data_IF_922487483416
#
_entry.id   IF_922487483416
#
_cell.length_a   1.000
_cell.length_b   1.000
_cell.length_c   1.000
_cell.angle_alpha   90.00
_cell.angle_beta   90.00
_cell.angle_gamma   90.00
#
_symmetry.space_group_name_H-M   'P 1'
#
loop_
_entity.id
_entity.type
_entity.pdbx_description
1 polymer ?
#
# COMPACT_ATOMS: atom_id res chain seq x y z
N UNK A 1 -12.60 -2.68 17.00
CA UNK A 1 -13.12 -3.29 15.86
C UNK A 1 -12.36 -4.98 15.74
N UNK A 2 -13.26 -5.82 15.34
CA UNK A 2 -12.93 -7.11 15.12
C UNK A 2 -12.19 -7.22 13.33
N UNK A 3 -11.05 -7.61 12.80
CA UNK A 3 -10.46 -7.03 12.10
C UNK A 3 -11.24 -7.42 10.67
N UNK A 4 -11.39 -7.00 9.49
CA UNK A 4 -12.21 -7.65 8.42
C UNK A 4 -11.24 -9.27 8.09
N UNK A 5 -11.81 -10.30 7.50
CA UNK A 5 -11.39 -11.17 6.63
C UNK A 5 -11.08 -11.29 5.63
N UNK A 6 -10.08 -11.37 5.42
CA UNK A 6 -9.10 -10.90 3.77
C UNK A 6 -8.88 -12.53 3.76
N UNK A 7 -9.38 -13.39 3.75
CA UNK A 7 -9.04 -14.72 3.16
C UNK A 7 -10.17 -14.61 1.56
N UNK A 8 -11.55 -14.18 1.47
CA UNK A 8 -12.42 -14.42 0.60
C UNK A 8 -11.75 -13.26 -0.68
N UNK A 9 -11.21 -12.28 -0.39
CA UNK A 9 -10.75 -11.32 -1.28
C UNK A 9 -9.38 -12.03 -1.71
N UNK A 10 -8.28 -12.24 -1.01
CA UNK A 10 -7.23 -13.12 -1.26
C UNK A 10 -7.32 -14.19 -2.18
N UNK A 11 -8.02 -15.15 -1.97
CA UNK A 11 -8.19 -16.29 -3.04
C UNK A 11 -8.90 -15.75 -4.16
N UNK A 12 -9.21 -14.45 -4.93
CA UNK A 12 -10.31 -14.08 -5.93
C UNK A 12 -8.94 -13.24 -6.31
N UNK A 13 -7.96 -12.68 -5.90
CA UNK A 13 -6.76 -11.94 -6.32
C UNK A 13 -5.80 -13.20 -6.85
N UNK A 14 -5.66 -14.17 -6.20
CA UNK A 14 -4.95 -15.18 -6.13
C UNK A 14 -5.31 -16.28 -7.71
N UNK A 15 -6.58 -15.87 -7.58
CA UNK A 15 -7.17 -16.66 -8.73
C UNK A 15 -7.26 -15.61 -10.00
N UNK A 16 -7.04 -14.98 -9.84
CA UNK A 16 -7.37 -13.80 -11.41
C UNK A 16 -5.96 -13.35 -11.71
N UNK A 17 -4.37 -13.31 -10.47
CA UNK A 17 -3.47 -13.07 -11.00
C UNK A 17 -2.25 -14.55 -11.10
N UNK A 18 -2.79 -15.64 -10.44
CA UNK A 18 -2.24 -16.90 -10.21
C UNK A 18 -0.82 -16.27 -9.42
N UNK A 19 -0.88 -15.08 -8.29
CA UNK A 19 -0.28 -15.13 -7.51
C UNK A 19 -0.16 -15.97 -6.30
N UNK A 20 0.40 -16.44 -6.08
CA UNK A 20 0.28 -17.06 -4.04
C UNK A 20 0.54 -16.52 -3.17
N UNK A 21 -0.42 -16.39 -2.13
CA UNK A 21 -0.35 -15.55 -0.32
C UNK A 21 0.48 -16.86 -0.01
N UNK A 22 1.43 -16.16 1.27
CA UNK A 22 1.60 -16.82 2.35
C UNK A 22 2.28 -15.93 3.29
N UNK A 23 2.25 -16.43 4.39
CA UNK A 23 2.36 -15.74 6.05
C UNK A 23 4.13 -15.20 5.66
N UNK A 24 4.19 -13.88 5.99
CA UNK A 24 5.23 -13.38 5.90
C UNK A 24 6.72 -13.55 7.02
N UNK A 25 8.00 -13.33 6.69
CA UNK A 25 8.81 -14.12 7.83
C UNK A 25 8.82 -12.69 8.93
N UNK A 26 9.15 -13.41 10.02
CA UNK A 26 9.37 -12.75 10.94
C UNK A 26 10.26 -11.26 10.74
N UNK A 27 11.09 -11.32 9.97
CA UNK A 27 12.22 -10.51 9.44
C UNK A 27 11.97 -9.48 9.12
N UNK A 28 11.20 -9.72 7.84
CA UNK A 28 10.16 -8.80 6.97
C UNK A 28 8.99 -7.85 7.67
N UNK A 29 8.24 -8.57 8.70
CA UNK A 29 7.41 -8.07 9.65
C UNK A 29 8.06 -7.01 10.86
N UNK A 30 9.16 -7.49 10.86
CA UNK A 30 9.71 -6.52 11.66
C UNK A 30 10.03 -4.95 11.24
N UNK A 31 10.68 -5.20 9.65
CA UNK A 31 10.95 -4.50 8.73
C UNK A 31 9.78 -3.65 8.50
N UNK A 32 8.53 -3.92 8.16
CA UNK A 32 7.48 -3.24 7.73
C UNK A 32 6.77 -2.83 9.07
N UNK A 33 7.40 -3.00 10.15
CA UNK A 33 7.24 -2.87 11.69
C UNK A 33 7.60 -1.44 11.72
N UNK A 34 9.16 -1.23 11.63
CA UNK A 34 9.94 -0.65 11.03
C UNK A 34 9.69 1.23 10.59
N UNK A 35 8.95 0.93 9.98
CA UNK A 35 8.22 1.89 8.71
C UNK A 35 6.76 2.71 9.84
N UNK A 36 6.63 2.35 11.22
CA UNK A 36 5.64 2.58 11.54
C UNK A 36 4.20 2.07 11.00
N UNK A 37 4.19 1.25 10.44
CA UNK A 37 2.33 0.55 9.88
C UNK A 37 1.90 -0.21 11.36
N UNK A 38 0.45 -0.31 11.46
CA UNK A 38 -0.12 -0.21 12.31
C UNK A 38 -0.55 -1.97 12.56
N UNK A 39 -0.87 -2.67 13.46
CA UNK A 39 -1.26 -3.87 13.77
C UNK A 39 -1.67 -4.43 13.02
N UNK A 40 -3.01 -3.92 12.12
CA UNK A 40 -3.53 -4.31 11.37
C UNK A 40 -3.63 -4.35 9.80
N UNK A 41 -1.97 -3.26 9.88
CA UNK A 41 -1.35 -4.19 8.30
C UNK A 41 -0.58 -5.15 8.77
N UNK A 42 0.21 -5.30 9.77
CA UNK A 42 1.16 -6.35 10.24
C UNK A 42 0.42 -7.37 10.18
N UNK A 43 -0.98 -7.60 10.77
CA UNK A 43 -1.96 -8.47 10.72
C UNK A 43 -2.26 -9.55 9.32
N UNK A 44 -2.58 -8.29 8.45
CA UNK A 44 -2.68 -8.49 6.89
C UNK A 44 -1.07 -9.36 6.44
N UNK A 45 0.09 -8.82 6.55
CA UNK A 45 1.40 -9.54 6.03
C UNK A 45 1.81 -10.70 6.74
N UNK A 46 1.40 -10.66 7.91
CA UNK A 46 1.40 -12.39 8.55
C UNK A 46 1.01 -13.16 7.88
N UNK A 47 -0.16 -13.07 7.38
CA UNK A 47 -1.03 -14.37 6.95
C UNK A 47 -1.25 -14.04 5.60
N UNK A 48 -0.87 -13.21 4.67
CA UNK A 48 -1.21 -12.39 3.14
C UNK A 48 -0.31 -12.16 2.67
N UNK A 49 1.18 -12.70 3.05
CA UNK A 49 2.23 -11.69 2.18
C UNK A 49 2.47 -12.13 0.85
N UNK A 50 1.96 -11.58 -0.38
CA UNK A 50 2.55 -11.88 -1.74
C UNK A 50 3.40 -12.55 -1.88
N UNK A 51 3.49 -13.79 -2.40
CA UNK A 51 5.26 -14.48 -2.85
C UNK A 51 5.68 -13.85 -3.71
N UNK A 52 4.95 -12.86 -5.11
CA UNK A 52 6.00 -12.16 -5.95
C UNK A 52 5.09 -11.11 -6.22
N UNK A 53 5.40 -10.07 -7.11
CA UNK A 53 4.55 -8.81 -7.32
C UNK A 53 3.38 -8.99 -7.81
N UNK A 54 2.09 -9.23 -7.31
CA UNK A 54 0.56 -9.25 -7.85
C UNK A 54 0.49 -7.83 -8.89
N UNK A 55 0.60 -8.52 -10.58
CA UNK A 55 0.09 -8.22 -11.41
C UNK A 55 -1.54 -8.09 -11.58
N UNK A 56 -2.24 -7.03 -11.21
CA UNK A 56 -3.24 -6.98 -11.63
C UNK A 56 -3.73 -5.71 -12.52
N UNK A 57 -5.19 -4.82 -12.00
CA UNK A 57 -4.74 -3.22 -12.38
C UNK A 57 -3.95 -2.37 -11.87
N UNK A 58 -3.41 -2.92 -10.81
CA UNK A 58 -1.75 -2.14 -10.27
C UNK A 58 -1.42 -3.09 -9.46
N UNK A 59 0.17 -2.84 -9.57
CA UNK A 59 1.20 -3.86 -8.72
C UNK A 59 1.20 -3.93 -7.31
N UNK A 60 0.17 -4.76 -6.61
CA UNK A 60 0.22 -5.12 -5.25
C UNK A 60 2.25 -5.60 -4.82
N UNK A 61 2.90 -5.03 -3.72
CA UNK A 61 3.61 -5.35 -3.74
C UNK A 61 4.31 -6.28 -2.63
N UNK A 62 5.07 -7.21 -2.06
CA UNK A 62 5.49 -7.75 -1.32
C UNK A 62 6.16 -7.40 -0.78
N UNK A 63 6.48 -7.63 0.81
CA UNK A 63 7.03 -6.41 1.84
C UNK A 63 8.48 -6.04 1.25
N UNK A 64 9.10 -6.69 0.68
CA UNK A 64 10.65 -6.64 0.22
C UNK A 64 10.64 -5.05 -0.59
N UNK A 65 9.63 -5.45 -1.85
CA UNK A 65 9.39 -4.40 -2.88
C UNK A 65 8.84 -3.16 -1.95
N UNK A 66 7.90 -3.28 -0.72
CA UNK A 66 7.47 -2.37 -0.14
C UNK A 66 8.59 -1.55 0.58
N UNK A 67 9.76 -2.10 1.21
CA UNK A 67 11.00 -1.74 1.87
C UNK A 67 11.66 -0.98 0.27
N UNK A 68 11.46 -1.32 -0.99
CA UNK A 68 12.49 -0.49 -1.83
C UNK A 68 11.82 0.57 -2.07
N UNK A 69 10.64 0.52 -2.30
CA UNK A 69 9.58 1.51 -2.73
C UNK A 69 9.83 2.97 -1.49
N UNK A 70 9.86 2.39 -0.70
CA UNK A 70 9.71 3.50 0.81
C UNK A 70 11.23 4.43 1.14
N UNK A 71 12.52 3.19 0.55
CA UNK A 71 13.48 3.28 0.76
C UNK A 71 14.56 4.59 -0.41
N UNK A 72 14.23 4.41 -1.44
CA UNK A 72 14.82 4.05 -2.87
C UNK A 72 13.90 5.20 -3.74
N UNK A 73 12.82 5.02 -3.85
CA UNK A 73 12.02 5.09 -5.50
C UNK A 73 11.07 6.34 -4.86
N UNK A 74 10.97 6.92 -5.88
CA UNK A 74 10.17 8.37 -6.37
C UNK A 74 8.67 8.01 -6.37
N UNK A 75 7.38 8.51 -5.36
CA UNK A 75 7.71 9.25 -4.66
C UNK A 75 8.24 8.72 -3.13
N UNK A 76 8.13 7.41 -3.12
CA UNK A 76 7.91 6.71 -1.61
C UNK A 76 9.02 7.22 -0.48
N UNK A 77 10.12 7.66 -1.51
CA UNK A 77 11.39 7.86 -0.46
C UNK A 77 10.97 9.13 -0.02
N UNK A 78 10.22 10.15 -0.39
CA UNK A 78 10.02 11.20 0.28
C UNK A 78 8.71 11.51 0.69
N UNK A 79 7.80 10.65 0.29
CA UNK A 79 6.52 10.45 1.15
C UNK A 79 6.26 9.45 2.64
N UNK A 80 6.69 8.31 2.23
CA UNK A 80 7.56 7.68 3.51
C UNK A 80 7.72 8.29 5.07
N UNK A 81 8.93 9.30 4.81
CA UNK A 81 8.89 9.96 5.72
C UNK A 81 8.19 11.47 6.45
N UNK A 82 7.27 11.42 5.71
CA UNK A 82 5.95 11.67 6.07
C UNK A 82 4.39 11.30 6.42
N UNK A 83 4.82 9.74 6.79
CA UNK A 83 3.71 9.10 6.89
C UNK A 83 3.05 8.25 6.16
N UNK A 84 3.66 8.37 5.20
CA UNK A 84 2.64 7.80 3.67
C UNK A 84 3.37 6.61 3.13
N UNK A 85 3.14 5.33 3.33
CA UNK A 85 4.25 4.10 3.17
C UNK A 85 3.15 3.05 2.01
N UNK A 86 4.50 3.41 0.74
CA UNK A 86 3.88 2.93 -0.45
C UNK A 86 3.90 1.16 0.25
N UNK A 87 2.40 0.44 -0.58
CA UNK A 87 2.10 -0.85 -0.59
C UNK A 87 1.76 -1.03 -2.16
N UNK A 88 1.35 -0.24 -2.90
CA UNK A 88 0.96 -0.41 -4.30
C UNK A 88 1.64 0.39 -5.36
N UNK A 89 1.41 0.19 -6.62
CA UNK A 89 1.96 1.30 -7.81
C UNK A 89 1.01 1.17 -9.06
N UNK A 90 0.32 2.06 -9.61
CA UNK A 90 0.23 2.03 -10.84
C UNK A 90 1.20 1.68 -11.82
N UNK A 91 1.15 1.00 -12.89
CA UNK A 91 2.19 0.98 -13.98
C UNK A 91 2.76 1.98 -14.77
N UNK A 92 2.24 3.21 -14.53
CA UNK A 92 3.05 4.57 -14.50
C UNK A 92 3.92 5.02 -13.25
N UNK A 93 3.72 4.50 -12.26
CA UNK A 93 4.75 5.03 -11.19
C UNK A 93 3.99 5.59 -10.39
N UNK A 94 2.82 6.30 -10.09
CA UNK A 94 1.90 6.67 -9.09
C UNK A 94 1.38 5.83 -7.80
N UNK A 95 1.71 5.87 -6.69
CA UNK A 95 1.91 5.68 -5.41
C UNK A 95 0.82 5.15 -4.67
N UNK A 96 0.24 3.51 -4.26
CA UNK A 96 -0.98 3.49 -3.45
C UNK A 96 -0.06 3.74 -1.79
N UNK A 97 -0.71 4.65 -0.79
CA UNK A 97 0.08 4.47 0.57
C UNK A 97 -0.71 4.13 1.25
N UNK A 98 -0.86 3.89 2.67
CA UNK A 98 -1.27 3.92 3.78
C UNK A 98 -0.82 5.04 4.40
N UNK A 99 -1.82 5.84 4.87
CA UNK A 99 -1.82 7.09 5.30
C UNK A 99 -1.84 7.46 6.88
N UNK A 100 -0.82 7.24 7.16
CA UNK A 100 -0.58 6.97 8.81
C UNK A 100 -0.18 8.35 9.37
N UNK A 101 -1.04 9.43 8.95
CA UNK A 101 -0.43 10.75 9.44
C UNK A 101 -1.31 11.03 10.91
N UNK A 102 -2.44 10.31 10.98
CA UNK A 102 -3.04 9.99 12.09
C UNK A 102 -2.66 9.06 12.88
N UNK A 103 -2.21 9.02 13.75
CA UNK A 103 -1.70 7.71 14.40
C UNK A 103 -2.75 7.44 15.57
N UNK A 104 -3.93 7.60 15.71
CA UNK A 104 -5.09 7.30 16.39
C UNK A 104 -6.05 6.59 15.26
N UNK A 105 -5.56 6.32 13.89
CA UNK A 105 -6.45 5.54 13.02
C UNK A 105 -6.31 3.96 13.23
N UNK A 106 -6.84 3.12 13.42
CA UNK A 106 -6.53 1.65 13.95
C UNK A 106 -6.02 0.88 12.64
N UNK A 107 -7.02 1.53 11.82
CA UNK A 107 -6.87 0.99 9.94
C UNK A 107 -6.91 2.12 8.57
N UNK A 108 -5.70 2.72 8.40
CA UNK A 108 -5.27 3.72 7.92
C UNK A 108 -5.96 3.38 6.36
N UNK A 109 -6.54 5.00 6.15
CA UNK A 109 -7.13 5.04 4.95
C UNK A 109 -5.43 4.88 3.32
N UNK A 110 -6.38 4.73 2.32
CA UNK A 110 -5.31 4.23 1.81
C UNK A 110 -5.64 5.51 0.57
N UNK A 111 -4.15 5.95 0.30
CA UNK A 111 -4.43 7.67 -0.80
C UNK A 111 -3.57 6.93 -1.90
N UNK A 112 -3.47 7.87 -2.99
CA UNK A 112 -2.88 8.40 -4.13
C UNK A 112 -2.04 9.24 -4.55
N UNK A 113 -0.55 9.20 -4.38
CA UNK A 113 0.47 10.07 -5.02
C UNK A 113 1.06 10.06 -6.33
N UNK A 114 1.02 11.37 -7.00
CA UNK A 114 1.16 11.24 -8.43
C UNK A 114 2.74 11.30 -8.03
N UNK A 115 3.85 10.47 -8.75
CA UNK A 115 5.23 10.74 -9.09
C UNK A 115 5.98 11.59 -9.54
N UNK A 116 5.07 12.33 -10.45
CA UNK A 116 4.69 13.60 -10.97
C UNK A 116 5.54 15.14 -9.88
N UNK A 117 4.66 14.97 -9.65
CA UNK A 117 4.49 16.39 -8.31
C UNK A 117 5.34 16.10 -7.49
N UNK A 118 5.56 14.77 -6.30
CA UNK A 118 5.85 14.16 -5.48
C UNK A 118 7.88 14.79 -5.73
N UNK A 119 8.31 15.52 -5.07
CA UNK A 119 10.14 15.15 -4.72
C UNK A 119 10.45 15.51 -3.58
N UNK A 120 11.65 15.66 -3.29
CA UNK A 120 12.38 16.24 -1.96
C UNK A 120 12.09 17.41 -1.27
N UNK A 121 11.79 18.33 -2.31
CA UNK A 121 11.14 19.37 -2.05
C UNK A 121 9.49 19.44 -1.54
N UNK A 122 9.05 18.78 -1.81
CA UNK A 122 7.56 18.60 -1.32
C UNK A 122 7.47 18.97 0.46
N UNK A 123 6.58 19.47 0.52
CA UNK A 123 6.02 19.95 1.74
C UNK A 123 5.12 18.80 2.26
N UNK A 124 5.03 18.95 3.94
CA UNK A 124 3.88 18.07 4.60
C UNK A 124 2.59 18.58 3.95
N UNK A 125 2.60 20.27 4.12
CA UNK A 125 1.07 20.77 3.83
C UNK A 125 1.06 19.73 2.50
N UNK A 126 1.86 20.40 1.21
CA UNK A 126 1.63 19.91 -0.06
C UNK A 126 1.45 18.03 -0.22
N UNK A 127 2.04 17.59 0.23
CA UNK A 127 1.79 15.79 0.73
C UNK A 127 0.42 15.93 1.25
N UNK A 128 -0.39 16.64 1.46
CA UNK A 128 -1.69 16.24 2.16
C UNK A 128 -2.44 16.91 1.32
N UNK A 129 -2.09 17.78 1.07
CA UNK A 129 -3.23 18.43 -0.35
C UNK A 129 -3.31 17.72 -1.75
N UNK A 130 -2.18 17.04 -1.90
CA UNK A 130 -1.87 15.99 -3.08
C UNK A 130 -2.73 14.89 -2.99
N UNK A 131 -2.45 14.49 -1.56
CA UNK A 131 -3.17 12.63 -1.30
C UNK A 131 -4.23 12.69 -1.47
N UNK A 132 -4.73 12.16 -2.58
CA UNK A 132 -5.89 11.70 -3.81
C UNK A 132 -6.67 10.45 -2.87
N UNK A 133 -7.47 10.63 -2.07
CA UNK A 133 -8.51 9.35 -1.15
C UNK A 133 -8.87 8.81 -1.79
N UNK A 134 -8.37 6.80 -1.91
CA UNK A 134 -9.22 6.23 -2.35
C UNK A 134 -9.95 5.13 -2.06
N UNK A 135 -9.38 4.40 -0.64
CA UNK A 135 -10.13 4.06 -0.06
C UNK A 135 -10.28 4.16 1.55
N UNK A 136 -11.20 3.37 2.01
CA UNK A 136 -10.95 3.63 3.96
C UNK A 136 -10.11 3.20 4.66
N UNK A 137 -9.57 1.76 3.81
CA UNK A 137 -9.05 0.89 4.77
C UNK A 137 -8.23 -0.07 3.28
N UNK A 138 -7.09 -1.03 4.06
CA UNK A 138 -6.90 -2.29 3.20
C UNK A 138 -7.51 -2.90 2.51
N UNK A 139 -8.71 -3.54 3.24
CA UNK A 139 -10.00 -4.26 2.93
C UNK A 139 -10.36 -3.87 1.29
N UNK A 140 -10.77 -2.68 1.89
CA UNK A 140 -12.00 -1.75 0.82
C UNK A 140 -11.00 -1.87 -0.13
N UNK A 141 -9.67 -1.34 -0.60
CA UNK A 141 -8.54 -1.07 -1.38
C UNK A 141 -8.71 -2.49 -2.03
N UNK A 142 -8.45 -3.78 -1.58
CA UNK A 142 -8.39 -5.07 -1.91
C UNK A 142 -9.63 -5.05 -2.61
N UNK A 143 -11.35 -5.19 -2.24
CA UNK A 143 -12.13 -4.91 -2.66
C UNK A 143 -12.72 -4.82 -4.09
N UNK A 144 -11.98 -3.31 -4.31
CA UNK A 144 -11.79 -2.41 -5.34
C UNK A 144 -10.80 -3.05 -6.27
N UNK A 145 -9.55 -3.52 -5.98
CA UNK A 145 -8.60 -4.17 -6.98
C UNK A 145 -9.41 -5.20 -7.68
N UNK A 146 -9.78 -6.18 -6.96
CA UNK A 146 -11.10 -6.95 -7.76
C UNK A 146 -11.51 -6.93 -8.50
N UNK A 147 -12.29 -5.51 -8.33
CA UNK A 147 -13.49 -4.90 -9.07
C UNK A 147 -12.81 -4.32 -10.45
N UNK A 148 -11.80 -4.04 -10.49
CA UNK A 148 -11.27 -3.05 -11.44
C UNK A 148 -11.24 -1.83 -11.07
N UNK A 149 -11.47 -1.77 -9.96
CA UNK A 149 -11.91 -0.15 -9.39
C UNK A 149 -11.34 0.65 -8.43
N UNK A 150 -10.18 0.56 -9.08
CA UNK A 150 -8.26 1.94 -8.74
C UNK A 150 -8.32 1.81 -9.28
N UNK A 151 -7.86 3.45 -9.37
CA UNK A 151 -7.25 4.29 -10.52
C UNK A 151 -5.84 3.68 -11.10
N UNK A 152 -5.90 3.13 -12.38
CA UNK A 152 -4.79 2.91 -13.17
C UNK A 152 -4.03 3.89 -13.98
N UNK A 153 -4.35 5.01 -14.14
CA UNK A 153 -3.51 5.60 -14.82
C UNK A 153 -3.62 6.90 -14.30
N UNK A 154 -1.63 7.54 -14.63
CA UNK A 154 -1.61 8.59 -13.46
C UNK A 154 -2.33 9.75 -13.25
N UNK A 155 -2.37 10.04 -12.50
CA UNK A 155 -2.75 11.18 -11.93
C UNK A 155 -2.13 12.89 -11.90
N UNK A 156 -2.84 13.88 -12.72
CA UNK A 156 -1.95 14.99 -13.21
C UNK A 156 -2.09 15.92 -11.58
#
# INVERSE_FOLDING_TARGET
MALPDYAPVIEQIAAQTGVTFRAASPDDLAKLEALGVPESVLTFFREFEPSDCVQGQVRLWPIMQVMEENEKLIPGVYASKHGYIVFATTDCGDTYCFDLTDPGVPEPPIVLLSHEVISEDTSVEDLARLAKPVAKDLHDFLQRFVRGEVDEECID
#
